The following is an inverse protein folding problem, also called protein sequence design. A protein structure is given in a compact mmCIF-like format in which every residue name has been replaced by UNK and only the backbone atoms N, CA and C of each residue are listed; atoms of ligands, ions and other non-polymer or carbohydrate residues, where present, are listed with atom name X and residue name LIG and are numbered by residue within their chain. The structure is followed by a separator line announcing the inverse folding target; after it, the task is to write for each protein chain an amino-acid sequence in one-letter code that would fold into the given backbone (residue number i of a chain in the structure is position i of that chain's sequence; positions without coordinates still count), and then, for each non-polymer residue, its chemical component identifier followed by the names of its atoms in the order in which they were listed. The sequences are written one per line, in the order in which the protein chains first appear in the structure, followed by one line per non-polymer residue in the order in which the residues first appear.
data_IF_073532154611
#
_entry.id   IF_073532154611
#
_cell.length_a   1.000
_cell.length_b   1.000
_cell.length_c   1.000
_cell.angle_alpha   90.00
_cell.angle_beta   90.00
_cell.angle_gamma   90.00
#
_symmetry.space_group_name_H-M   'P 1'
#
loop_
_entity.id
_entity.type
_entity.pdbx_description
1 polymer ?
#
# COMPACT_ATOMS: atom_id res chain seq x y z
N UNK A 1 24.44 30.66 -13.49
CA UNK A 1 23.58 30.75 -12.63
C UNK A 1 22.88 28.99 -12.19
N UNK A 2 24.06 28.50 -11.17
CA UNK A 2 23.60 27.47 -10.64
C UNK A 2 22.35 27.63 -9.41
N UNK A 3 21.09 27.03 -9.75
CA UNK A 3 20.29 27.21 -8.68
C UNK A 3 20.35 26.71 -7.54
N UNK A 4 20.33 27.47 -5.95
CA UNK A 4 20.55 26.91 -4.83
C UNK A 4 19.45 25.86 -4.62
N UNK A 5 19.48 24.45 -4.69
CA UNK A 5 19.22 23.55 -4.04
C UNK A 5 18.68 23.71 -2.69
N UNK A 6 17.41 24.47 -2.63
CA UNK A 6 17.31 24.37 -0.89
C UNK A 6 17.23 23.19 0.36
N UNK A 7 18.76 23.37 0.65
CA UNK A 7 19.38 22.86 1.89
C UNK A 7 18.01 22.42 2.84
N UNK A 8 17.19 21.46 3.25
CA UNK A 8 16.33 21.11 4.47
C UNK A 8 17.54 21.43 5.37
N UNK A 9 16.98 22.19 6.22
CA UNK A 9 18.20 22.12 7.25
C UNK A 9 17.06 21.35 9.04
N UNK A 10 17.55 21.04 9.71
CA UNK A 10 17.29 20.36 11.05
C UNK A 10 18.25 21.05 11.83
N UNK A 11 17.47 21.79 13.07
CA UNK A 11 17.97 22.74 14.19
C UNK A 11 19.28 23.62 13.45
N UNK A 12 19.25 23.90 12.21
CA UNK A 12 20.57 24.66 11.96
C UNK A 12 21.47 24.16 11.01
N UNK A 13 21.51 22.84 11.16
CA UNK A 13 22.32 21.48 10.59
C UNK A 13 21.86 21.39 9.25
N UNK A 14 22.72 21.37 8.16
CA UNK A 14 22.58 20.74 7.25
C UNK A 14 22.21 19.43 6.57
N UNK A 15 20.98 18.71 6.82
CA UNK A 15 21.02 17.57 6.56
C UNK A 15 21.79 16.83 5.49
N UNK A 16 22.79 15.51 6.03
CA UNK A 16 23.64 15.37 4.95
C UNK A 16 22.73 14.82 4.20
N UNK A 17 23.20 14.05 2.62
CA UNK A 17 23.08 13.61 1.53
C UNK A 17 22.96 11.67 1.61
N UNK A 18 23.22 11.42 2.77
CA UNK A 18 23.27 10.32 3.51
C UNK A 18 22.10 10.29 4.43
N UNK A 19 21.96 10.93 5.16
CA UNK A 19 20.03 11.38 5.95
C UNK A 19 19.21 11.44 4.66
N UNK A 20 19.35 12.18 4.19
CA UNK A 20 18.26 12.24 2.72
C UNK A 20 18.04 10.69 1.86
N UNK A 21 18.93 10.52 1.66
CA UNK A 21 18.73 8.82 0.74
C UNK A 21 18.08 7.99 2.04
N UNK A 22 18.77 7.80 3.09
CA UNK A 22 17.65 6.81 4.41
C UNK A 22 15.98 7.68 4.44
N UNK A 23 16.05 8.65 4.98
CA UNK A 23 14.68 9.57 5.02
C UNK A 23 13.75 8.74 3.28
N UNK A 24 13.81 8.79 1.80
CA UNK A 24 13.41 8.74 1.20
C UNK A 24 13.66 6.85 1.02
N UNK A 25 14.64 6.49 1.36
CA UNK A 25 13.77 5.06 1.87
C UNK A 25 13.28 3.99 2.86
N UNK A 26 12.82 4.83 3.56
CA UNK A 26 11.96 4.82 5.33
C UNK A 26 10.88 5.65 4.62
N UNK A 27 10.64 6.34 3.75
CA UNK A 27 9.35 6.68 3.28
C UNK A 27 8.83 6.03 1.91
N UNK A 28 9.18 4.96 1.09
CA UNK A 28 9.51 4.07 -0.07
C UNK A 28 8.90 2.78 0.80
N UNK A 29 9.68 2.54 1.92
CA UNK A 29 9.29 1.08 2.72
C UNK A 29 8.31 1.55 3.44
N UNK A 30 7.59 2.67 4.17
CA UNK A 30 6.01 2.78 4.27
C UNK A 30 5.35 2.87 3.49
N UNK A 31 5.32 3.35 2.23
CA UNK A 31 4.29 3.41 1.04
C UNK A 31 3.93 2.26 0.89
N UNK A 32 4.79 1.11 0.71
CA UNK A 32 5.01 -0.25 0.97
C UNK A 32 4.23 -0.97 1.49
N UNK A 33 4.71 -0.78 3.08
CA UNK A 33 4.19 -1.71 4.19
C UNK A 33 2.38 -0.99 3.95
N UNK A 34 2.15 0.28 4.00
CA UNK A 34 0.69 0.28 3.55
C UNK A 34 -0.27 -0.14 2.29
N UNK A 35 0.36 -0.37 1.33
CA UNK A 35 0.10 -1.43 0.55
C UNK A 35 -0.39 -2.95 0.94
N UNK A 36 0.65 -3.16 1.79
CA UNK A 36 0.59 -4.52 1.75
C UNK A 36 -0.34 -4.68 3.21
N UNK A 37 -0.90 -4.00 3.64
CA UNK A 37 -1.55 -4.06 4.85
C UNK A 37 -2.68 -4.14 4.11
N UNK A 38 -3.05 -2.93 3.32
CA UNK A 38 -4.66 -3.00 2.91
C UNK A 38 -4.95 -4.21 2.14
N UNK A 39 -3.80 -5.02 0.95
CA UNK A 39 -4.01 -6.22 0.60
C UNK A 39 -4.53 -7.25 1.93
N UNK A 40 -4.06 -7.27 3.14
CA UNK A 40 -4.08 -8.64 4.12
C UNK A 40 -5.57 -7.97 4.89
N UNK A 41 -5.86 -6.73 5.23
CA UNK A 41 -7.15 -6.49 5.42
C UNK A 41 -8.24 -6.69 4.86
N UNK A 42 -8.50 -6.40 3.24
CA UNK A 42 -9.37 -6.97 2.58
C UNK A 42 -9.47 -8.72 2.24
N UNK A 43 -7.84 -9.17 2.53
CA UNK A 43 -8.30 -11.01 2.44
C UNK A 43 -8.99 -11.15 3.46
N UNK A 44 -8.82 -10.58 4.34
CA UNK A 44 -9.13 -10.97 5.95
C UNK A 44 -10.23 -10.72 6.27
N UNK A 45 -10.89 -9.59 5.76
CA UNK A 45 -12.52 -9.22 6.23
C UNK A 45 -13.32 -10.16 6.03
N UNK A 46 -14.34 -10.12 6.78
CA UNK A 46 -15.53 -10.96 6.18
C UNK A 46 -16.64 -10.11 5.01
N UNK A 47 -16.82 -8.70 5.19
CA UNK A 47 -17.34 -7.72 4.67
C UNK A 47 -17.13 -6.30 4.01
N UNK A 48 -17.39 -5.69 3.08
CA UNK A 48 -16.93 -4.52 2.88
C UNK A 48 -16.82 -3.31 3.50
N UNK A 49 -17.97 -3.73 5.02
CA UNK A 49 -18.33 -2.37 5.81
C UNK A 49 -17.07 -2.61 6.77
N UNK A 50 -16.93 -4.25 7.29
CA UNK A 50 -15.25 -4.41 8.11
C UNK A 50 -14.27 -3.98 7.75
N UNK A 51 -14.14 -4.25 6.46
CA UNK A 51 -12.97 -3.78 5.63
C UNK A 51 -12.90 -2.16 5.83
N UNK A 52 -13.87 -1.85 5.93
CA UNK A 52 -13.59 0.03 5.54
C UNK A 52 -13.01 0.18 7.11
N UNK A 53 -14.01 -0.17 8.04
CA UNK A 53 -13.94 0.01 9.36
C UNK A 53 -12.23 -0.04 9.65
N UNK A 54 -11.46 -1.45 9.10
CA UNK A 54 -10.44 -1.82 9.77
C UNK A 54 -9.00 -1.09 8.99
N UNK A 55 -9.48 -0.63 7.77
CA UNK A 55 -8.90 0.06 6.65
C UNK A 55 -8.53 1.87 7.28
N UNK A 56 -10.07 2.44 7.91
CA UNK A 56 -9.90 3.59 8.68
C UNK A 56 -9.10 3.89 9.91
N UNK A 57 -9.13 2.36 10.75
CA UNK A 57 -8.53 2.50 12.22
C UNK A 57 -7.33 2.51 11.72
N UNK A 58 -6.54 2.06 10.59
CA UNK A 58 -5.25 2.23 10.43
C UNK A 58 -4.34 3.21 10.06
N UNK A 59 -5.61 4.36 9.28
CA UNK A 59 -5.01 5.43 8.71
C UNK A 59 -5.06 5.30 7.34
N UNK A 60 -5.71 4.11 6.81
CA UNK A 60 -5.38 3.62 5.11
C UNK A 60 -6.36 4.39 4.05
N UNK A 61 -5.64 5.12 3.53
CA UNK A 61 -6.46 6.37 2.05
C UNK A 61 -7.03 5.33 1.15
N UNK A 62 -8.22 5.35 0.84
CA UNK A 62 -9.04 5.26 -0.57
C UNK A 62 -7.28 5.19 -1.95
N UNK A 63 -6.75 6.33 -1.89
CA UNK A 63 -5.48 6.53 -2.84
C UNK A 63 -4.58 5.45 -2.47
N UNK A 64 -4.12 4.96 -1.27
CA UNK A 64 -3.23 3.37 -0.86
C UNK A 64 -4.13 2.28 -1.64
N UNK A 65 -5.22 1.88 -1.46
CA UNK A 65 -5.83 1.39 -1.52
C UNK A 65 -6.01 0.80 -3.18
N UNK A 66 -6.32 2.11 -3.80
CA UNK A 66 -6.27 1.66 -5.29
C UNK A 66 -4.91 1.51 -5.62
N UNK A 67 -3.67 1.93 -5.24
CA UNK A 67 -2.50 1.57 -5.31
C UNK A 67 -2.04 0.43 -5.52
N UNK A 68 -2.75 -0.28 -3.96
CA UNK A 68 -2.39 -1.58 -3.71
C UNK A 68 -3.38 -2.87 -4.83
N UNK A 69 -4.84 -2.56 -5.15
CA UNK A 69 -5.00 -3.42 -6.08
C UNK A 69 -4.29 -4.14 -7.34
N UNK A 70 -3.37 -3.00 -7.56
CA UNK A 70 -2.24 -3.79 -8.58
C UNK A 70 -3.14 -4.04 -10.16
N UNK A 71 -2.70 -4.69 -10.88
CA UNK A 71 -3.74 -5.32 -12.38
C UNK A 71 -4.51 -6.12 -11.94
N UNK A 72 -5.78 -5.63 -11.98
CA UNK A 72 -6.79 -6.81 -12.58
C UNK A 72 -6.78 -7.96 -12.99
N UNK A 73 -6.63 -9.21 -11.89
CA UNK A 73 -6.13 -10.07 -12.61
C UNK A 73 -7.47 -10.53 -13.23
N UNK A 74 -7.38 -10.93 -14.56
CA UNK A 74 -8.34 -11.73 -15.08
C UNK A 74 -9.61 -12.62 -14.02
N UNK A 75 -11.26 -12.25 -14.22
CA UNK A 75 -12.08 -13.17 -13.45
C UNK A 75 -11.62 -14.55 -13.55
N UNK A 76 -11.16 -15.29 -12.82
CA UNK A 76 -11.11 -16.54 -12.50
C UNK A 76 -12.34 -17.34 -13.70
N UNK A 77 -12.18 -18.19 -14.39
CA UNK A 77 -13.36 -18.73 -15.19
C UNK A 77 -13.77 -20.02 -13.77
N UNK A 78 -14.86 -19.46 -12.95
CA UNK A 78 -15.44 -20.81 -11.89
C UNK A 78 -15.30 -21.96 -12.53
N UNK A 79 -14.45 -22.73 -12.19
CA UNK A 79 -14.59 -24.02 -12.88
C UNK A 79 -15.82 -24.39 -12.02
N UNK A 80 -16.08 -25.82 -13.29
CA UNK A 80 -17.35 -26.22 -13.01
C UNK A 80 -17.51 -27.23 -12.15
N UNK A 81 -17.86 -27.10 -10.74
CA UNK A 81 -18.23 -28.01 -9.82
C UNK A 81 -18.77 -29.47 -10.96
N UNK A 82 -17.64 -30.51 -11.01
CA UNK A 82 -17.59 -31.79 -11.67
C UNK A 82 -18.94 -32.53 -10.83
N UNK A 83 -20.18 -32.38 -11.44
CA UNK A 83 -21.22 -33.24 -10.62
C UNK A 83 -20.98 -34.59 -10.34
N UNK A 84 -20.92 -35.33 -9.12
CA UNK A 84 -20.98 -36.33 -8.55
C UNK A 84 -22.04 -37.27 -9.18
N UNK A 85 -21.40 -37.68 -10.65
CA UNK A 85 -22.65 -38.71 -11.54
C UNK A 85 -22.69 -40.17 -10.55
N UNK A 86 -24.53 -39.96 -10.00
CA UNK A 86 -24.47 -40.98 -9.47
C UNK A 86 -25.51 -41.81 -10.56
N UNK A 87 -24.54 -42.89 -10.64
CA UNK A 87 -25.54 -44.04 -10.93
C UNK A 87 -24.23 -45.41 -9.98
#
# INVERSE_FOLDING_TARGET
MTGHIAAMTIDGTPVSQADMARLQAEEELHADWRRRTARVVASASRDLDDCRTLLDMLGIDTEVVRSARGPQAPPHPRRPRRGRRAA
#
